data_IF_308904287360
#
_entry.id   IF_308904287360
#
_cell.length_a   1.000
_cell.length_b   1.000
_cell.length_c   1.000
_cell.angle_alpha   90.00
_cell.angle_beta   90.00
_cell.angle_gamma   90.00
#
_symmetry.space_group_name_H-M   'P 1'
#
loop_
_entity.id
_entity.type
_entity.pdbx_description
1 polymer ?
#
# COMPACT_ATOMS: atom_id res chain seq x y z
N UNK A 1 -17.26 -8.60 18.27
CA UNK A 1 -15.87 -8.93 17.45
C UNK A 1 -15.00 -8.83 18.55
N UNK A 2 -14.62 -10.04 18.83
CA UNK A 2 -13.85 -10.69 20.11
C UNK A 2 -12.46 -9.86 19.95
N UNK A 3 -11.70 -9.66 21.27
CA UNK A 3 -10.22 -8.81 21.17
C UNK A 3 -9.29 -9.52 19.90
N UNK A 4 -9.70 -11.11 19.98
CA UNK A 4 -8.80 -11.97 18.77
C UNK A 4 -9.21 -11.73 17.60
N UNK A 5 -10.14 -11.19 17.62
CA UNK A 5 -11.14 -10.82 15.75
C UNK A 5 -9.93 -9.60 16.01
N UNK A 6 -10.21 -8.93 16.47
CA UNK A 6 -9.30 -7.34 16.08
C UNK A 6 -7.88 -7.51 16.11
N UNK A 7 -7.36 -8.27 16.72
CA UNK A 7 -5.54 -8.71 16.81
C UNK A 7 -5.57 -9.06 15.46
N UNK A 8 -6.07 -10.26 15.01
CA UNK A 8 -5.89 -10.91 13.73
C UNK A 8 -6.11 -10.02 12.12
N UNK A 9 -7.09 -9.04 12.65
CA UNK A 9 -8.13 -8.10 11.56
C UNK A 9 -6.17 -7.44 11.47
N UNK A 10 -6.06 -6.88 12.09
CA UNK A 10 -4.63 -5.86 12.19
C UNK A 10 -3.55 -6.22 11.56
N UNK A 11 -3.61 -7.82 12.24
CA UNK A 11 -2.50 -8.34 11.29
C UNK A 11 -2.53 -8.85 10.12
N UNK A 12 -3.88 -8.97 9.67
CA UNK A 12 -3.91 -9.72 8.25
C UNK A 12 -4.07 -8.63 7.40
N UNK A 13 -4.66 -7.22 7.62
CA UNK A 13 -5.78 -6.23 6.67
C UNK A 13 -5.19 -5.24 6.96
N UNK A 14 -4.05 -4.61 7.76
CA UNK A 14 -3.12 -3.94 7.79
C UNK A 14 -1.55 -3.37 7.80
N UNK A 15 -1.64 -3.01 6.83
CA UNK A 15 -0.15 -2.51 6.62
C UNK A 15 0.49 -1.53 7.15
N UNK A 16 1.95 -1.48 7.67
CA UNK A 16 3.40 -0.31 8.15
C UNK A 16 3.54 0.20 6.34
N UNK A 17 4.05 1.16 6.39
CA UNK A 17 4.89 1.41 5.16
C UNK A 17 5.52 0.71 4.40
N UNK A 18 6.45 0.35 5.59
CA UNK A 18 7.27 -0.70 4.74
C UNK A 18 6.87 -1.80 4.29
N UNK A 19 6.49 -2.23 4.85
CA UNK A 19 5.20 -3.89 4.08
C UNK A 19 4.58 -3.22 2.40
N UNK A 20 3.75 -2.16 2.73
CA UNK A 20 3.26 -1.53 1.49
C UNK A 20 4.32 -1.05 0.55
N UNK A 21 5.35 -0.66 0.86
CA UNK A 21 6.23 -0.58 -0.18
C UNK A 21 6.48 -2.03 -0.78
N UNK A 22 7.03 -2.50 0.13
CA UNK A 22 7.73 -4.27 -0.83
C UNK A 22 6.31 -5.16 -1.52
N UNK A 23 5.41 -4.52 -0.98
CA UNK A 23 4.20 -5.30 -1.64
C UNK A 23 3.92 -4.44 -2.91
N UNK A 24 4.24 -3.25 -3.07
CA UNK A 24 4.16 -2.63 -4.52
C UNK A 24 5.35 -2.52 -5.10
N UNK A 25 6.52 -3.10 -4.64
CA UNK A 25 7.97 -3.23 -5.44
C UNK A 25 7.80 -1.84 -5.39
N UNK A 26 8.33 -1.04 -4.70
CA UNK A 26 8.73 0.71 -4.79
C UNK A 26 9.75 0.83 -3.62
N UNK A 27 10.48 2.12 -3.62
CA UNK A 27 11.11 2.57 -2.43
C UNK A 27 10.44 3.30 -1.76
N UNK A 28 10.79 3.86 -0.65
CA UNK A 28 10.65 4.33 0.32
C UNK A 28 9.71 6.12 0.10
N UNK A 29 10.93 6.84 -1.29
CA UNK A 29 10.46 7.88 -1.44
C UNK A 29 9.40 7.75 -2.32
N UNK A 30 9.30 6.36 -3.22
CA UNK A 30 8.17 6.47 -4.36
C UNK A 30 7.13 6.36 -3.76
N UNK A 31 6.93 5.45 -2.60
CA UNK A 31 5.57 5.36 -1.67
C UNK A 31 5.54 6.50 -1.43
N UNK A 32 6.43 7.50 -0.67
CA UNK A 32 6.20 8.62 -0.17
C UNK A 32 5.24 9.81 -1.21
N UNK A 33 5.77 9.76 -2.42
CA UNK A 33 4.67 10.48 -3.57
C UNK A 33 3.70 10.20 -3.76
N UNK A 34 3.60 8.29 -3.47
CA UNK A 34 2.40 7.77 -3.62
C UNK A 34 1.49 8.08 -2.91
N UNK A 35 2.06 8.70 -1.46
CA UNK A 35 1.00 8.97 -0.02
C UNK A 35 0.67 10.72 -0.66
N UNK A 36 1.78 11.68 -0.77
CA UNK A 36 1.53 12.88 -1.27
C UNK A 36 0.57 13.44 -1.95
N UNK A 37 0.73 12.39 -3.46
CA UNK A 37 -0.07 12.57 -4.48
C UNK A 37 -1.25 12.39 -4.10
N UNK A 38 -1.96 11.62 -2.83
CA UNK A 38 -2.85 11.00 -2.39
C UNK A 38 -3.52 9.58 -3.62
N UNK A 39 -3.05 9.00 -4.26
CA UNK A 39 -2.89 7.43 -4.87
C UNK A 39 -3.10 6.33 -3.59
N UNK A 40 -2.29 6.68 -2.88
CA UNK A 40 -2.02 5.80 -1.19
C UNK A 40 -2.50 6.21 -0.15
N UNK A 41 -3.58 6.28 0.28
CA UNK A 41 -4.00 6.79 1.85
C UNK A 41 -3.67 6.02 2.88
N UNK A 42 -2.91 6.48 3.82
CA UNK A 42 -2.83 5.96 5.16
C UNK A 42 -4.46 5.87 5.83
N UNK A 43 -4.85 5.15 6.50
CA UNK A 43 -5.70 5.00 7.42
C UNK A 43 -5.59 5.36 8.63
N UNK A 44 -4.54 5.34 8.88
CA UNK A 44 -3.57 6.54 9.96
C UNK A 44 -2.55 6.58 10.18
N UNK A 45 -2.16 8.20 10.21
CA UNK A 45 -0.90 8.31 10.42
C UNK A 45 -0.55 9.08 11.75
N UNK A 46 0.70 8.81 12.41
CA UNK A 46 1.09 9.29 13.51
C UNK A 46 2.36 9.60 13.40
N UNK A 47 2.54 11.13 13.53
CA UNK A 47 4.59 11.46 13.02
C UNK A 47 4.88 10.82 11.78
N UNK A 48 5.85 9.93 11.97
CA UNK A 48 6.43 9.10 10.73
C UNK A 48 5.92 7.83 10.74
N UNK A 49 4.65 7.08 11.38
CA UNK A 49 4.23 5.95 11.15
C UNK A 49 2.86 6.30 10.36
N UNK A 50 2.67 5.43 9.46
CA UNK A 50 1.66 5.47 8.82
C UNK A 50 1.16 4.05 8.52
N UNK A 51 -0.59 3.97 8.47
CA UNK A 51 -0.58 2.48 7.84
C UNK A 51 -1.71 2.68 6.96
N UNK A 52 -2.03 1.34 6.22
CA UNK A 52 -2.41 1.38 5.56
C UNK A 52 -3.91 0.28 5.56
N UNK A 53 -4.69 -0.09 4.72
CA UNK A 53 -4.91 -1.58 4.28
C UNK A 53 -4.74 -2.20 3.47
N UNK A 54 -4.51 -3.30 3.54
CA UNK A 54 -4.35 -4.30 2.58
C UNK A 54 -4.73 -4.17 1.27
N UNK A 55 -6.19 -3.85 1.44
CA UNK A 55 -7.23 -4.20 0.18
C UNK A 55 -6.98 -2.62 -0.58
N UNK A 56 -6.40 -1.53 -0.09
CA UNK A 56 -6.07 -0.40 -1.33
C UNK A 56 -4.62 -0.73 -1.75
N UNK A 57 -3.60 -0.86 -0.98
CA UNK A 57 -1.88 -1.18 -1.54
C UNK A 57 -2.70 -1.92 -1.99
N UNK A 58 -3.30 -3.34 -2.79
CA UNK A 58 -3.47 -4.42 -3.80
C UNK A 58 -4.17 -3.69 -4.82
N UNK A 59 -5.22 -2.59 -4.80
CA UNK A 59 -6.29 -2.18 -5.63
C UNK A 59 -5.19 -1.28 -6.66
N UNK A 60 -3.93 -0.41 -5.63
CA UNK A 60 -3.22 0.96 -6.48
C UNK A 60 -1.86 -0.12 -7.16
N UNK A 61 -1.84 -1.61 -6.79
CA UNK A 61 -0.87 -2.47 -7.14
C UNK A 61 -1.16 -2.75 -8.85
N UNK A 62 -2.24 -3.19 -8.45
CA UNK A 62 -3.52 -3.48 -9.76
C UNK A 62 -3.25 -2.17 -10.96
N UNK A 63 -3.90 -0.97 -10.37
CA UNK A 63 -3.37 -0.12 -11.38
C UNK A 63 -2.50 0.01 -11.45
N UNK A 64 -1.55 -0.08 -10.93
CA UNK A 64 0.29 0.45 -11.25
C UNK A 64 0.50 -1.00 -12.59
N UNK A 65 0.55 -1.80 -12.02
CA UNK A 65 0.75 -3.25 -13.52
C UNK A 65 0.03 -2.47 -14.67
N UNK A 66 -1.28 -2.72 -14.32
CA UNK A 66 -2.55 -1.88 -15.48
C UNK A 66 -1.67 -1.26 -16.32
N UNK A 67 -0.80 0.51 -15.78
CA UNK A 67 -0.50 0.98 -16.35
C UNK A 67 0.75 0.49 -16.97
N UNK A 68 1.67 -0.36 -16.32
CA UNK A 68 3.01 -0.87 -17.02
C UNK A 68 2.53 -1.69 -18.21
N UNK A 69 1.42 -2.49 -18.24
CA UNK A 69 0.96 -3.15 -19.92
C UNK A 69 0.38 -2.20 -20.52
N UNK A 70 0.19 -0.75 -20.29
CA UNK A 70 -0.52 -0.10 -21.20
C UNK A 70 0.65 0.83 -21.83
N UNK A 71 1.56 1.32 -21.01
CA UNK A 71 2.77 1.95 -21.33
C UNK A 71 4.01 1.89 -21.81
N UNK A 72 4.09 0.48 -21.15
CA UNK A 72 5.32 -0.31 -21.53
C UNK A 72 5.21 -1.98 -21.95
N UNK A 73 4.15 -2.08 -22.90
CA UNK A 73 4.60 -3.56 -23.10
C UNK A 73 5.40 -3.96 -24.02
N UNK A 74 6.92 -3.47 -23.93
CA UNK A 74 7.91 -4.41 -24.24
C UNK A 74 8.95 -4.48 -23.10
N UNK A 75 8.41 -4.40 -22.46
CA UNK A 75 9.50 -4.52 -20.88
C UNK A 75 9.30 -6.07 -20.11
N UNK A 76 8.59 -7.09 -21.18
CA UNK A 76 8.40 -8.60 -20.85
C UNK A 76 9.46 -9.08 -21.76
#
# INVERSE_FOLDING_TARGET
MKESEKIKFIQEEVLTAAEAGELLGVTRQRLSTLVTSGKLKPVKKVGTVALFLLGHVQALKKELEAGRKKYRPYDE
#
